data_IF_320630647968
#
_entry.id   IF_320630647968
#
_cell.length_a   1.000
_cell.length_b   1.000
_cell.length_c   1.000
_cell.angle_alpha   90.00
_cell.angle_beta   90.00
_cell.angle_gamma   90.00
#
_symmetry.space_group_name_H-M   'P 1'
#
loop_
_entity.id
_entity.type
_entity.pdbx_description
1 polymer ?
#
# COMPACT_ATOMS: atom_id res chain seq x y z
N UNK A 1 -15.41 10.60 13.61
CA UNK A 1 -14.58 10.89 13.26
C UNK A 1 -14.93 10.74 11.76
N UNK A 2 -14.87 11.93 10.98
CA UNK A 2 -15.36 12.57 9.81
C UNK A 2 -13.75 13.55 9.44
N UNK A 3 -13.26 14.05 10.24
CA UNK A 3 -12.38 15.02 10.19
C UNK A 3 -10.96 14.52 9.52
N UNK A 4 -10.38 13.17 9.71
CA UNK A 4 -9.67 13.06 8.80
C UNK A 4 -9.82 12.97 7.20
N UNK A 5 -11.02 12.47 7.09
CA UNK A 5 -11.40 12.54 5.36
C UNK A 5 -11.26 14.01 5.09
N UNK A 6 -12.13 14.83 5.52
CA UNK A 6 -12.47 16.04 5.11
C UNK A 6 -10.99 16.91 5.23
N UNK A 7 -9.82 16.93 6.02
CA UNK A 7 -9.09 17.24 6.23
C UNK A 7 -7.96 16.76 4.87
N UNK A 8 -8.06 15.47 4.22
CA UNK A 8 -7.05 15.35 3.30
C UNK A 8 -7.91 15.17 1.98
N UNK A 9 -9.64 15.84 1.74
CA UNK A 9 -9.94 16.02 0.65
C UNK A 9 -9.11 17.83 0.13
N UNK A 10 -9.06 18.43 1.35
CA UNK A 10 -9.07 19.94 1.82
C UNK A 10 -7.89 19.97 0.73
N UNK A 11 -6.48 19.13 1.53
CA UNK A 11 -4.85 19.45 1.62
C UNK A 11 -4.82 18.59 0.66
N UNK A 12 -4.87 17.24 -0.05
CA UNK A 12 -4.58 16.37 -0.70
C UNK A 12 -5.34 16.68 -2.26
N UNK A 13 -6.16 16.58 -2.18
CA UNK A 13 -7.05 16.87 -3.07
C UNK A 13 -7.33 18.41 -3.85
N UNK A 14 -7.08 19.10 -2.53
CA UNK A 14 -7.52 20.48 -2.80
C UNK A 14 -8.88 20.95 -3.41
N UNK A 15 -9.80 20.16 -2.38
CA UNK A 15 -11.57 20.25 -2.42
C UNK A 15 -11.61 21.26 -1.60
N UNK A 16 -11.17 22.66 -1.86
CA UNK A 16 -11.41 23.38 -1.35
C UNK A 16 -13.19 24.36 -1.56
N UNK A 17 -13.37 24.44 -2.86
CA UNK A 17 -14.72 24.80 -3.32
C UNK A 17 -14.98 23.49 -4.48
N UNK A 18 -16.56 23.63 -4.55
CA UNK A 18 -17.28 22.53 -5.66
C UNK A 18 -16.91 23.41 -7.11
N UNK A 19 -16.33 23.03 -8.15
CA UNK A 19 -16.37 24.02 -9.23
C UNK A 19 -17.77 23.95 -9.91
N UNK A 20 -18.57 22.95 -10.06
CA UNK A 20 -19.70 22.39 -10.15
C UNK A 20 -20.93 23.48 -9.47
N UNK A 21 -22.08 23.39 -10.05
CA UNK A 21 -23.15 23.94 -9.71
C UNK A 21 -24.63 23.51 -10.03
N UNK A 22 -24.84 23.25 -8.88
CA UNK A 22 -26.44 22.37 -9.15
C UNK A 22 -26.31 20.86 -8.34
N UNK A 23 -27.13 20.24 -7.54
CA UNK A 23 -26.98 19.62 -6.58
C UNK A 23 -26.60 18.16 -6.83
N UNK A 24 -27.34 18.27 -7.79
CA UNK A 24 -26.80 16.97 -8.49
C UNK A 24 -24.63 16.82 -9.34
N UNK A 25 -24.68 17.92 -10.00
CA UNK A 25 -22.76 17.73 -10.60
C UNK A 25 -22.16 18.14 -8.95
N UNK A 26 -22.49 18.83 -7.72
CA UNK A 26 -21.70 18.83 -6.83
C UNK A 26 -21.83 17.53 -6.13
N UNK A 27 -22.80 16.43 -5.99
CA UNK A 27 -22.83 15.52 -5.30
C UNK A 27 -22.23 14.64 -6.16
N UNK A 28 -21.74 14.45 -7.94
CA UNK A 28 -20.72 13.68 -8.58
C UNK A 28 -19.44 14.04 -8.51
N UNK A 29 -19.24 15.46 -8.17
CA UNK A 29 -18.10 16.05 -7.87
C UNK A 29 -17.67 15.33 -6.34
N UNK A 30 -18.05 15.64 -5.60
CA UNK A 30 -17.91 14.86 -3.83
C UNK A 30 -17.78 13.59 -4.31
N UNK A 31 -18.47 12.35 -4.96
CA UNK A 31 -18.36 11.49 -4.94
C UNK A 31 -17.09 10.76 -5.15
N UNK A 32 -16.74 11.50 -7.17
CA UNK A 32 -15.21 11.37 -7.34
C UNK A 32 -14.02 10.93 -6.40
N UNK A 33 -14.30 12.56 -5.82
CA UNK A 33 -13.38 12.76 -4.46
C UNK A 33 -13.15 11.85 -3.59
N UNK A 34 -14.26 11.46 -2.96
CA UNK A 34 -14.09 10.07 -2.18
C UNK A 34 -13.82 8.75 -2.34
N UNK A 35 -14.13 8.03 -4.08
CA UNK A 35 -13.87 7.07 -5.14
C UNK A 35 -12.09 7.67 -5.03
N UNK A 36 -12.03 8.37 -5.44
CA UNK A 36 -10.47 8.69 -5.57
C UNK A 36 -9.26 8.21 -4.16
N UNK A 37 -10.47 9.04 -2.97
CA UNK A 37 -9.65 8.58 -1.55
C UNK A 37 -9.50 7.54 -0.97
N UNK A 38 -10.77 6.55 -1.45
CA UNK A 38 -10.99 5.28 -1.27
C UNK A 38 -9.96 4.47 -2.05
N UNK A 39 -9.85 4.45 -3.28
CA UNK A 39 -9.11 3.47 -4.33
C UNK A 39 -7.50 4.18 -3.73
N UNK A 40 -6.85 5.32 -3.74
CA UNK A 40 -5.29 5.32 -2.82
C UNK A 40 -5.03 4.93 -1.68
N UNK A 41 -6.54 4.61 -0.57
CA UNK A 41 -5.99 3.94 0.38
C UNK A 41 -6.01 2.48 -0.17
N UNK A 42 -6.77 1.30 -1.20
CA UNK A 42 -6.82 0.56 -1.36
C UNK A 42 -5.38 -0.30 -1.91
N UNK A 43 -5.34 1.09 -2.86
CA UNK A 43 -3.72 0.66 -3.45
C UNK A 43 -2.24 0.89 -2.74
N UNK A 44 -2.74 1.92 -1.85
CA UNK A 44 -1.54 1.62 -0.59
C UNK A 44 -1.69 0.61 0.13
N UNK A 45 -2.42 0.14 0.39
CA UNK A 45 -2.91 -1.06 1.29
C UNK A 45 -2.38 -2.30 0.42
N UNK A 46 -2.57 -2.77 -1.13
CA UNK A 46 -2.33 -3.35 -1.91
C UNK A 46 -0.71 -3.83 -2.30
N UNK A 47 -0.58 -2.51 -2.02
CA UNK A 47 1.10 -1.99 -2.98
C UNK A 47 2.11 -2.43 -1.36
N UNK A 48 1.77 -2.17 0.16
CA UNK A 48 2.43 -2.42 1.29
C UNK A 48 2.09 -4.31 1.34
N UNK A 49 1.61 -4.68 1.62
CA UNK A 49 1.13 -6.24 1.07
C UNK A 49 2.12 -7.05 -0.05
N UNK A 50 1.89 -6.45 -1.11
CA UNK A 50 3.37 -6.92 -2.41
C UNK A 50 4.54 -6.43 -1.66
N UNK A 51 5.09 -5.29 -1.10
CA UNK A 51 6.27 -5.37 0.07
C UNK A 51 6.47 -6.55 0.65
N UNK A 52 5.41 -6.66 1.53
CA UNK A 52 5.51 -7.51 2.92
C UNK A 52 6.04 -9.03 2.37
N UNK A 53 5.34 -9.21 1.30
CA UNK A 53 5.33 -10.82 0.52
C UNK A 53 6.71 -10.73 -0.33
N UNK A 54 6.99 -10.02 -0.62
CA UNK A 54 8.91 -9.68 -1.67
C UNK A 54 9.53 -10.13 -0.40
N UNK A 55 9.93 -9.14 0.68
CA UNK A 55 10.67 -9.19 1.71
C UNK A 55 10.49 -10.88 2.40
N UNK A 56 9.08 -10.86 2.58
CA UNK A 56 9.32 -12.45 3.61
C UNK A 56 9.88 -13.37 2.72
N UNK A 57 9.69 -13.30 0.99
CA UNK A 57 10.29 -14.26 0.05
C UNK A 57 11.74 -14.29 0.05
N UNK A 58 12.60 -12.78 0.07
CA UNK A 58 13.82 -12.70 0.08
C UNK A 58 14.40 -13.39 1.10
N UNK A 59 13.79 -13.31 2.64
CA UNK A 59 14.48 -13.21 3.86
C UNK A 59 14.13 -15.14 3.53
N UNK A 60 12.79 -16.06 3.13
CA UNK A 60 12.85 -17.32 3.46
C UNK A 60 14.14 -17.80 2.14
N UNK A 61 14.71 -17.43 1.01
CA UNK A 61 15.42 -17.68 -0.03
C UNK A 61 16.76 -17.38 0.67
N UNK A 62 16.92 -16.41 1.33
CA UNK A 62 18.56 -16.18 2.17
C UNK A 62 18.71 -17.17 3.51
N UNK A 63 17.95 -17.56 3.98
CA UNK A 63 17.67 -18.65 4.84
C UNK A 63 17.92 -19.87 4.62
N UNK A 64 17.46 -20.41 3.53
CA UNK A 64 17.63 -21.34 2.81
C UNK A 64 19.11 -21.68 2.11
N UNK A 65 19.39 -20.61 1.45
CA UNK A 65 20.86 -20.64 1.02
C UNK A 65 21.84 -20.28 2.29
N UNK A 66 21.68 -19.96 3.52
CA UNK A 66 22.51 -20.22 4.43
C UNK A 66 22.78 -21.90 5.26
N UNK A 67 21.70 -22.24 4.90
CA UNK A 67 21.19 -23.81 5.52
C UNK A 67 21.74 -24.62 4.51
N UNK A 68 22.41 -24.94 3.10
CA UNK A 68 22.64 -24.97 2.94
C UNK A 68 24.21 -25.26 2.49
N UNK A 69 24.34 -24.10 2.44
CA UNK A 69 26.36 -23.94 2.45
C UNK A 69 26.53 -24.51 4.05
N UNK A 70 25.67 -24.05 4.92
CA UNK A 70 26.12 -24.97 6.63
C UNK A 70 26.02 -26.41 5.98
N UNK A 71 25.40 -26.87 5.81
CA UNK A 71 25.14 -28.31 5.18
C UNK A 71 26.22 -28.77 4.75
N UNK A 72 26.99 -28.10 3.47
CA UNK A 72 28.10 -28.65 2.97
C UNK A 72 29.63 -28.37 3.74
N UNK A 73 29.76 -27.16 4.46
CA UNK A 73 30.46 -27.14 5.64
C UNK A 73 30.71 -28.08 6.64
N UNK A 74 29.63 -28.65 6.67
CA UNK A 74 29.67 -29.61 8.29
C UNK A 74 30.17 -30.63 7.11
N UNK A 75 29.89 -31.62 6.59
CA UNK A 75 29.97 -32.87 5.32
C UNK A 75 31.35 -32.26 5.02
N UNK A 76 32.19 -31.15 4.86
CA UNK A 76 33.35 -31.35 4.63
C UNK A 76 34.27 -31.73 5.24
N UNK A 77 33.75 -31.60 7.10
CA UNK A 77 34.60 -31.17 8.51
C UNK A 77 34.45 -33.16 8.74
N UNK A 78 33.53 -33.83 8.21
CA UNK A 78 33.12 -34.88 8.86
C UNK A 78 33.87 -36.08 7.85
N UNK A 79 34.32 -35.96 6.62
CA UNK A 79 34.80 -36.85 5.58
C UNK A 79 36.46 -36.70 5.81
#
# INVERSE_FOLDING_TARGET
MVEPVFGYLRTVQNLNRFRHRGLSSVKLECSLHLLAYNLSRVVAARFWIYLMLLSGYQRHKSLFAVSGIGLDSLRQKFV
#
